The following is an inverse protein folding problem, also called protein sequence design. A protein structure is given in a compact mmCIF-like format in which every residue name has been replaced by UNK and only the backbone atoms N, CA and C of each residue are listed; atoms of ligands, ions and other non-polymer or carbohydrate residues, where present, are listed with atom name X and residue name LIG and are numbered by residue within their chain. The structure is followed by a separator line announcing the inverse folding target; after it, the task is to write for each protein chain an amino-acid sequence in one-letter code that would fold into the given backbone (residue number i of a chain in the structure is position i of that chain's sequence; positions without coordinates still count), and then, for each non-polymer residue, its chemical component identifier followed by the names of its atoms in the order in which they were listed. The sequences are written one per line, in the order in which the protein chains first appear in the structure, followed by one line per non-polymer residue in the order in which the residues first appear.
data_IF_263157515645
#
_entry.id   IF_263157515645
#
_cell.length_a   1.000
_cell.length_b   1.000
_cell.length_c   1.000
_cell.angle_alpha   90.00
_cell.angle_beta   90.00
_cell.angle_gamma   90.00
#
_symmetry.space_group_name_H-M   'P 1'
#
loop_
_entity.id
_entity.type
_entity.pdbx_description
1 polymer ?
#
# COMPACT_ATOMS: atom_id res chain seq x y z
N UNK A 1 77.42 38.86 46.02
CA UNK A 1 78.02 37.70 46.32
C UNK A 1 77.42 36.35 45.21
N UNK A 2 77.40 36.13 44.61
CA UNK A 2 78.39 35.74 43.17
C UNK A 2 78.13 34.75 43.06
N UNK A 3 77.25 33.60 43.19
CA UNK A 3 77.30 31.62 42.91
C UNK A 3 75.71 31.89 41.69
N UNK A 4 74.96 32.91 42.14
CA UNK A 4 73.58 32.18 41.26
C UNK A 4 73.78 32.99 39.69
N UNK A 5 74.23 34.02 39.60
CA UNK A 5 74.70 34.41 38.18
C UNK A 5 75.96 33.70 37.12
N UNK A 6 76.83 32.78 37.88
CA UNK A 6 77.70 32.50 37.18
C UNK A 6 77.43 31.21 36.78
N UNK A 7 76.59 30.14 37.21
CA UNK A 7 76.04 29.16 36.45
C UNK A 7 74.84 29.20 35.19
N UNK A 8 74.59 30.30 34.68
CA UNK A 8 73.99 30.32 34.12
C UNK A 8 74.51 30.57 32.70
N UNK A 9 75.69 30.53 32.44
CA UNK A 9 76.25 31.18 31.16
C UNK A 9 77.05 29.68 30.67
N UNK A 10 76.98 28.67 31.31
CA UNK A 10 77.60 27.63 30.83
C UNK A 10 76.99 26.32 30.57
N UNK A 11 75.17 26.54 30.39
CA UNK A 11 74.44 24.96 29.99
C UNK A 11 73.67 25.94 28.55
N UNK A 12 74.28 26.29 27.77
CA UNK A 12 73.67 26.91 26.47
C UNK A 12 74.23 25.61 25.79
N UNK A 13 73.09 24.33 25.41
CA UNK A 13 73.45 23.30 24.55
C UNK A 13 72.34 23.79 23.40
N UNK A 14 73.53 23.88 22.16
CA UNK A 14 72.33 23.84 20.89
C UNK A 14 71.84 22.69 21.02
N UNK A 15 70.29 22.97 20.38
CA UNK A 15 69.47 22.24 20.05
C UNK A 15 69.85 21.63 18.44
N UNK A 16 70.08 20.20 18.23
CA UNK A 16 70.20 19.64 16.85
C UNK A 16 69.41 20.18 16.39
N UNK A 17 69.30 20.85 14.56
CA UNK A 17 67.84 21.02 13.62
C UNK A 17 67.62 19.45 13.02
N UNK A 18 66.50 18.74 13.52
CA UNK A 18 66.22 17.57 12.48
C UNK A 18 65.35 18.17 11.53
N UNK A 19 65.84 18.05 10.13
CA UNK A 19 65.46 18.22 8.82
C UNK A 19 63.78 16.90 9.13
N UNK A 20 62.97 18.05 8.90
CA UNK A 20 61.18 17.39 8.43
C UNK A 20 61.59 16.81 7.28
N UNK A 21 61.73 15.55 7.28
CA UNK A 21 61.05 14.84 5.78
C UNK A 21 59.99 15.28 4.78
N UNK A 22 60.18 15.81 3.99
CA UNK A 22 59.25 16.39 2.66
C UNK A 22 58.59 15.06 2.50
N UNK A 23 57.34 14.50 2.75
CA UNK A 23 56.27 13.61 2.00
C UNK A 23 55.68 14.18 0.85
N UNK A 24 55.97 13.75 -0.19
CA UNK A 24 55.20 14.30 -1.20
C UNK A 24 53.35 13.90 -1.51
N UNK A 25 52.54 14.72 -1.33
CA UNK A 25 50.91 14.66 -0.98
C UNK A 25 50.41 13.33 -2.15
N UNK A 26 50.08 12.65 -1.90
CA UNK A 26 49.39 11.19 -3.10
C UNK A 26 48.30 12.33 -3.48
N UNK A 27 48.59 12.85 -5.29
CA UNK A 27 47.35 12.95 -5.61
C UNK A 27 46.30 12.33 -6.01
N UNK A 28 45.59 12.29 -5.54
CA UNK A 28 44.51 11.14 -5.32
C UNK A 28 43.28 12.23 -6.48
N UNK A 29 43.19 11.58 -7.85
CA UNK A 29 42.35 11.61 -8.61
C UNK A 29 41.16 11.46 -7.70
N UNK A 30 40.40 13.01 -8.14
CA UNK A 30 38.97 12.76 -7.49
C UNK A 30 37.91 12.03 -8.77
N UNK A 31 37.23 11.18 -8.34
CA UNK A 31 36.23 10.58 -9.19
C UNK A 31 35.61 11.63 -9.56
N UNK A 32 35.18 11.95 -11.14
CA UNK A 32 34.06 12.45 -11.44
C UNK A 32 32.57 11.50 -11.71
N UNK A 33 32.46 11.85 -10.36
CA UNK A 33 30.68 11.70 -10.19
C UNK A 33 30.00 12.31 -10.93
N UNK A 34 29.68 11.71 -12.34
CA UNK A 34 28.24 12.06 -12.78
C UNK A 34 26.62 12.48 -12.35
N UNK A 35 26.69 13.84 -11.92
CA UNK A 35 25.68 14.62 -11.56
C UNK A 35 24.61 13.96 -12.14
N UNK A 36 23.62 13.19 -11.53
CA UNK A 36 22.09 12.94 -11.79
C UNK A 36 21.54 14.29 -12.42
N UNK A 37 21.22 13.79 -14.25
CA UNK A 37 20.31 15.08 -14.26
C UNK A 37 18.72 14.73 -14.38
N UNK A 38 18.60 15.33 -13.36
CA UNK A 38 17.00 15.35 -12.69
C UNK A 38 16.50 16.16 -13.27
N UNK A 39 15.51 15.62 -14.20
CA UNK A 39 14.30 16.55 -15.03
C UNK A 39 14.12 17.53 -14.00
N UNK A 40 13.76 19.02 -14.74
CA UNK A 40 13.33 20.05 -13.74
C UNK A 40 12.10 19.45 -13.57
N UNK A 41 10.95 20.10 -12.55
CA UNK A 41 9.66 19.59 -12.46
C UNK A 41 9.21 20.72 -13.37
N UNK A 42 8.57 20.05 -14.75
CA UNK A 42 7.86 21.26 -15.41
C UNK A 42 6.66 21.74 -14.67
N UNK A 43 6.46 23.21 -14.62
CA UNK A 43 5.29 23.65 -14.20
C UNK A 43 4.31 23.22 -13.66
N UNK A 44 4.04 23.22 -12.17
CA UNK A 44 3.12 23.20 -10.93
C UNK A 44 2.30 24.02 -11.56
N UNK A 45 1.46 23.65 -12.79
CA UNK A 45 0.16 24.32 -12.80
C UNK A 45 -0.75 23.01 -11.82
N UNK A 46 -1.75 23.51 -11.08
CA UNK A 46 -2.59 22.88 -10.24
C UNK A 46 -4.04 22.85 -11.05
N UNK A 47 -3.02 21.64 -12.33
CA UNK A 47 -4.09 21.01 -13.41
C UNK A 47 -5.00 19.94 -12.35
N UNK A 48 -6.32 20.40 -13.01
CA UNK A 48 -7.77 20.04 -12.47
C UNK A 48 -7.61 18.47 -13.62
N UNK A 49 -7.21 18.07 -14.45
CA UNK A 49 -7.69 17.71 -15.71
C UNK A 49 -6.34 17.16 -16.26
N UNK A 50 -6.45 15.74 -16.30
CA UNK A 50 -4.86 15.41 -17.06
C UNK A 50 -4.61 15.65 -18.26
N UNK A 51 -3.54 16.48 -18.61
CA UNK A 51 -3.22 17.29 -19.57
C UNK A 51 -3.20 15.52 -20.44
N UNK A 52 -2.54 14.25 -19.94
CA UNK A 52 -2.39 12.88 -21.28
C UNK A 52 -4.15 12.54 -21.27
N UNK A 53 -4.98 12.87 -20.73
CA UNK A 53 -6.05 12.37 -21.30
C UNK A 53 -6.28 12.29 -22.64
N UNK A 54 -6.11 13.38 -23.42
CA UNK A 54 -6.27 13.64 -24.42
C UNK A 54 -5.47 12.74 -25.40
N UNK A 55 -4.63 12.08 -25.31
CA UNK A 55 -3.52 11.18 -26.18
C UNK A 55 -4.19 9.85 -25.67
N UNK A 56 -5.33 9.46 -24.63
CA UNK A 56 -5.52 8.24 -24.44
C UNK A 56 -7.07 7.64 -23.99
N UNK A 57 -7.80 8.81 -24.09
CA UNK A 57 -8.97 9.08 -23.70
C UNK A 57 -10.16 7.72 -24.09
N UNK A 58 -9.83 7.02 -25.44
CA UNK A 58 -10.16 5.98 -25.47
C UNK A 58 -10.20 4.45 -24.60
N UNK A 59 -9.15 4.66 -24.37
CA UNK A 59 -8.67 3.45 -23.19
C UNK A 59 -9.53 3.83 -21.69
N UNK A 60 -9.35 5.51 -21.40
CA UNK A 60 -10.02 5.41 -19.97
C UNK A 60 -11.74 5.52 -20.59
N UNK A 61 -12.22 5.96 -21.11
CA UNK A 61 -13.86 5.46 -21.63
C UNK A 61 -14.15 4.14 -21.83
N UNK A 62 -13.09 3.27 -22.31
CA UNK A 62 -13.44 1.74 -22.33
C UNK A 62 -13.56 0.76 -21.07
N UNK A 63 -12.02 1.25 -20.37
CA UNK A 63 -12.08 1.08 -19.17
C UNK A 63 -13.06 1.58 -17.88
N UNK A 64 -13.33 2.58 -17.52
CA UNK A 64 -14.13 2.88 -16.59
C UNK A 64 -15.45 2.40 -17.11
N UNK A 65 -15.98 2.41 -18.46
CA UNK A 65 -17.04 1.71 -19.08
C UNK A 65 -17.21 0.20 -18.40
N UNK A 66 -16.22 -0.62 -18.65
CA UNK A 66 -16.20 -1.99 -18.31
C UNK A 66 -16.24 -2.42 -17.14
N UNK A 67 -15.85 -1.21 -16.58
CA UNK A 67 -15.71 -1.10 -14.69
C UNK A 67 -17.34 -1.30 -14.05
N UNK A 68 -17.45 -0.05 -14.92
CA UNK A 68 -18.87 0.43 -14.83
C UNK A 68 -20.02 -0.56 -14.95
N UNK A 69 -20.10 -1.15 -16.12
CA UNK A 69 -20.86 -2.34 -16.52
C UNK A 69 -20.48 -3.53 -16.07
N UNK A 70 -19.05 -3.91 -15.21
CA UNK A 70 -19.02 -4.81 -14.65
C UNK A 70 -19.43 -5.20 -12.75
N UNK A 71 -19.80 -3.52 -12.31
CA UNK A 71 -19.74 -3.07 -11.07
C UNK A 71 -21.91 -3.13 -11.44
N UNK A 72 -22.36 -2.30 -12.31
CA UNK A 72 -24.12 -2.68 -12.77
C UNK A 72 -24.35 -4.27 -11.89
N UNK A 73 -23.52 -4.95 -12.86
CA UNK A 73 -23.88 -6.39 -13.47
C UNK A 73 -23.93 -6.94 -12.18
N UNK A 74 -22.37 -6.88 -10.96
CA UNK A 74 -22.71 -7.33 -9.96
C UNK A 74 -23.16 -6.66 -8.93
N UNK A 75 -23.71 -5.60 -8.80
CA UNK A 75 -24.86 -4.84 -7.89
C UNK A 75 -25.90 -4.88 -8.06
N UNK A 76 -26.16 -5.38 -9.72
CA UNK A 76 -27.71 -5.55 -9.84
C UNK A 76 -27.95 -7.10 -9.36
N UNK A 77 -27.09 -8.13 -9.56
CA UNK A 77 -27.36 -9.68 -8.92
C UNK A 77 -27.18 -9.59 -7.39
N UNK A 78 -26.39 -8.28 -6.75
CA UNK A 78 -26.83 -8.10 -5.42
C UNK A 78 -27.75 -7.57 -4.72
N UNK A 79 -28.49 -7.95 -3.87
CA UNK A 79 -30.04 -7.51 -3.28
C UNK A 79 -29.80 -6.31 -2.79
N UNK A 80 -30.34 -4.88 -3.41
CA UNK A 80 -30.36 -3.41 -2.97
C UNK A 80 -30.43 -3.30 -1.35
N UNK A 81 -30.09 -4.28 -0.62
CA UNK A 81 -30.31 -4.39 1.04
C UNK A 81 -28.56 -4.83 1.24
N UNK A 82 -27.49 -5.37 0.47
CA UNK A 82 -26.41 -5.37 0.41
C UNK A 82 -25.56 -4.45 1.34
N UNK A 83 -24.93 -4.99 2.25
CA UNK A 83 -23.80 -4.19 3.36
C UNK A 83 -22.69 -3.64 2.86
N UNK A 84 -23.06 -2.12 2.92
CA UNK A 84 -22.48 -0.85 1.67
C UNK A 84 -21.00 -1.42 2.08
N UNK A 85 -20.20 -1.25 3.12
CA UNK A 85 -18.95 -1.94 3.17
C UNK A 85 -18.53 -2.83 2.55
N UNK A 86 -18.92 -4.03 2.21
CA UNK A 86 -18.49 -4.78 1.54
C UNK A 86 -18.50 -4.74 -0.22
N UNK A 87 -19.72 -3.99 -0.56
CA UNK A 87 -19.88 -3.49 -2.11
C UNK A 87 -19.06 -2.53 -2.14
N UNK A 88 -18.85 -1.22 -1.41
CA UNK A 88 -17.70 -0.69 -1.21
C UNK A 88 -15.57 -1.42 -1.62
N UNK A 89 -15.91 -2.38 -0.44
CA UNK A 89 -14.76 -3.75 -1.20
C UNK A 89 -14.29 -3.82 -3.01
N UNK A 90 -15.71 -4.53 -2.88
CA UNK A 90 -16.12 -5.02 -4.09
C UNK A 90 -15.79 -4.01 -5.18
N UNK A 91 -16.83 -2.66 -5.03
CA UNK A 91 -16.06 -1.59 -5.74
C UNK A 91 -14.63 -1.24 -5.96
N UNK A 92 -13.84 -1.16 -5.00
CA UNK A 92 -12.66 -1.01 -4.66
C UNK A 92 -11.34 -1.84 -5.51
N UNK A 93 -11.84 -2.99 -5.27
CA UNK A 93 -11.26 -3.78 -6.39
C UNK A 93 -11.80 -3.68 -7.80
N UNK A 94 -12.74 -3.57 -8.52
CA UNK A 94 -13.11 -3.38 -9.72
C UNK A 94 -12.16 -1.82 -10.50
N UNK A 95 -11.97 -0.66 -9.47
CA UNK A 95 -11.38 -0.12 -9.66
C UNK A 95 -10.17 0.19 -9.84
N UNK A 96 -9.47 -0.87 -8.98
CA UNK A 96 -7.71 -1.43 -8.83
C UNK A 96 -7.67 -2.02 -10.13
N UNK A 97 -8.48 -2.93 -11.09
CA UNK A 97 -8.51 -4.53 -11.49
C UNK A 97 -8.45 -3.02 -12.56
N UNK A 98 -9.81 -2.25 -13.33
CA UNK A 98 -9.50 -1.54 -14.15
C UNK A 98 -8.96 -0.27 -14.89
N UNK A 99 -8.43 0.46 -13.00
CA UNK A 99 -7.58 1.32 -13.50
C UNK A 99 -6.23 1.32 -13.36
N UNK A 100 -6.04 0.57 -12.46
CA UNK A 100 -4.39 -0.06 -12.41
C UNK A 100 -4.39 -1.57 -13.35
N UNK A 101 -4.44 -2.11 -13.93
CA UNK A 101 -4.16 -3.65 -13.88
C UNK A 101 -3.05 -4.16 -14.02
N UNK A 102 -2.18 -3.31 -13.81
CA UNK A 102 -0.48 -3.88 -14.15
C UNK A 102 0.02 -4.06 -12.63
N UNK A 103 -0.80 -3.24 -12.03
CA UNK A 103 -0.19 -3.61 -10.21
C UNK A 103 -0.43 -4.94 -10.05
N UNK A 104 0.26 -5.19 -9.21
CA UNK A 104 0.71 -6.52 -8.37
C UNK A 104 -0.69 -6.46 -7.51
N UNK A 105 -1.39 -5.68 -6.76
CA UNK A 105 -2.90 -5.62 -6.04
C UNK A 105 -3.72 -6.16 -6.88
N UNK A 106 -3.67 -5.78 -8.56
CA UNK A 106 -5.13 -6.10 -9.46
C UNK A 106 -4.56 -7.63 -9.64
N UNK A 107 -3.78 -7.95 -9.37
CA UNK A 107 -2.88 -9.85 -10.03
C UNK A 107 -4.37 -10.25 -9.24
N UNK A 108 -4.89 -11.50 -9.75
CA UNK A 108 -6.05 -12.46 -9.54
C UNK A 108 -5.59 -13.06 -7.90
N UNK A 109 -4.03 -13.35 -8.08
CA UNK A 109 -4.07 -14.11 -6.71
C UNK A 109 -4.35 -13.38 -5.60
N UNK A 110 -3.74 -11.78 -5.78
CA UNK A 110 -3.94 -10.94 -4.39
C UNK A 110 -5.93 -10.65 -4.29
N UNK A 111 -6.62 -10.54 -5.27
CA UNK A 111 -7.56 -10.06 -5.62
C UNK A 111 -8.28 -10.75 -4.76
N UNK A 112 -8.48 -12.26 -5.34
CA UNK A 112 -9.11 -13.71 -4.29
C UNK A 112 -8.62 -13.91 -3.49
N UNK A 113 -7.16 -13.96 -3.34
CA UNK A 113 -6.49 -14.40 -2.25
C UNK A 113 -6.95 -13.38 -0.81
N UNK A 114 -6.58 -11.91 -0.92
CA UNK A 114 -6.93 -11.04 -0.06
C UNK A 114 -8.65 -11.33 0.43
N UNK A 115 -8.97 -11.50 -0.82
CA UNK A 115 -10.94 -11.38 0.01
C UNK A 115 -11.10 -12.70 0.62
N UNK A 116 -10.73 -13.81 -0.20
CA UNK A 116 -10.46 -15.02 0.68
C UNK A 116 -10.05 -15.18 2.29
N UNK A 117 -9.27 -14.68 2.25
CA UNK A 117 -8.50 -14.49 4.05
C UNK A 117 -9.52 -13.43 4.70
N UNK A 118 -10.09 -12.31 3.71
CA UNK A 118 -11.13 -11.18 4.77
C UNK A 118 -12.00 -11.97 5.20
N UNK A 119 -12.44 -13.17 4.09
CA UNK A 119 -13.95 -13.63 4.77
C UNK A 119 -13.54 -14.79 5.88
N UNK A 120 -12.41 -15.19 5.43
CA UNK A 120 -12.03 -16.57 6.76
C UNK A 120 -12.21 -15.66 7.86
N UNK A 121 -11.34 -15.01 7.66
CA UNK A 121 -11.41 -13.73 9.76
C UNK A 121 -12.73 -13.51 9.96
N UNK A 122 -13.31 -13.01 8.80
CA UNK A 122 -14.67 -12.02 9.15
C UNK A 122 -15.69 -13.21 9.94
N UNK A 123 -15.68 -14.21 9.24
CA UNK A 123 -16.63 -15.72 9.57
C UNK A 123 -16.38 -15.81 10.98
N UNK A 124 -15.07 -16.24 11.07
CA UNK A 124 -14.09 -16.55 12.75
C UNK A 124 -15.10 -15.89 13.50
N UNK A 125 -14.25 -14.12 13.31
CA UNK A 125 -14.78 -13.82 14.15
C UNK A 125 -16.09 -13.09 14.42
N UNK A 126 -17.27 -13.11 13.14
CA UNK A 126 -18.40 -12.68 13.35
C UNK A 126 -18.77 -14.27 14.31
N UNK A 127 -18.35 -15.69 13.68
CA UNK A 127 -18.86 -16.25 14.78
C UNK A 127 -18.49 -16.73 16.14
N UNK A 128 -17.48 -16.29 16.74
CA UNK A 128 -16.91 -15.88 18.27
C UNK A 128 -17.53 -15.16 18.93
N UNK A 129 -18.61 -14.01 17.84
CA UNK A 129 -19.31 -12.85 18.48
C UNK A 129 -20.51 -13.52 18.88
N UNK A 130 -21.21 -14.42 17.86
CA UNK A 130 -22.47 -14.75 17.96
C UNK A 130 -22.63 -15.80 18.82
N UNK A 131 -21.66 -17.04 19.08
CA UNK A 131 -21.30 -17.14 20.62
C UNK A 131 -21.43 -16.75 21.79
N UNK A 132 -21.24 -15.23 21.78
CA UNK A 132 -21.00 -14.75 22.74
C UNK A 132 -22.87 -13.56 22.64
N UNK A 133 -23.65 -14.16 22.67
CA UNK A 133 -24.67 -13.34 22.04
C UNK A 133 -24.83 -12.09 21.16
N UNK A 134 -23.96 -11.54 21.06
CA UNK A 134 -24.09 -10.37 19.98
C UNK A 134 -23.88 -10.55 18.03
N UNK A 135 -25.19 -9.79 17.35
CA UNK A 135 -25.67 -10.15 16.56
C UNK A 135 -24.97 -8.46 16.24
N UNK A 136 -24.74 -7.93 14.96
CA UNK A 136 -24.34 -7.43 14.63
C UNK A 136 -24.67 -5.92 15.35
N UNK A 137 -25.22 -4.76 14.95
CA UNK A 137 -25.33 -3.80 15.61
C UNK A 137 -26.53 -3.88 16.22
N UNK A 138 -26.49 -4.58 17.32
CA UNK A 138 -28.13 -4.75 18.24
C UNK A 138 -28.08 -4.10 19.30
N UNK A 139 -28.79 -3.55 19.84
CA UNK A 139 -28.75 -2.78 21.01
C UNK A 139 -28.21 -2.53 22.33
N UNK A 140 -26.85 -1.75 22.24
CA UNK A 140 -26.37 -1.96 23.47
C UNK A 140 -24.51 -2.44 22.64
N UNK A 141 -24.55 -2.70 22.02
CA UNK A 141 -23.25 -3.06 21.61
C UNK A 141 -22.03 -3.01 20.93
N UNK A 142 -22.51 -1.63 20.62
CA UNK A 142 -21.92 -0.92 19.08
C UNK A 142 -20.23 -0.77 19.28
N UNK A 143 -19.59 -0.29 20.97
CA UNK A 143 -18.00 -0.89 21.02
C UNK A 143 -17.47 -2.07 20.77
N UNK A 144 -18.49 -3.31 21.29
CA UNK A 144 -17.93 -4.69 20.93
C UNK A 144 -17.64 -4.72 19.27
N UNK A 145 -18.74 -4.37 18.59
CA UNK A 145 -18.38 -4.76 17.22
C UNK A 145 -17.78 -3.53 16.53
N UNK A 146 -17.05 -2.41 16.90
CA UNK A 146 -16.12 -1.61 16.18
C UNK A 146 -14.91 -2.33 16.98
N UNK A 147 -14.79 -2.38 18.11
CA UNK A 147 -13.10 -3.55 18.15
C UNK A 147 -13.32 -4.98 17.82
N UNK A 148 -14.30 -5.63 17.53
CA UNK A 148 -13.91 -7.22 16.37
C UNK A 148 -14.24 -6.58 15.29
N UNK A 149 -14.71 -5.07 14.44
CA UNK A 149 -14.28 -5.03 13.35
C UNK A 149 -12.62 -4.49 13.21
N UNK A 150 -12.30 -3.91 13.96
CA UNK A 150 -10.74 -3.03 14.10
C UNK A 150 -10.19 -4.48 14.32
N UNK A 151 -10.23 -5.44 15.17
CA UNK A 151 -9.42 -6.79 15.36
C UNK A 151 -9.11 -7.67 14.14
N UNK A 152 -10.70 -7.51 12.95
CA UNK A 152 -11.05 -8.52 11.89
C UNK A 152 -10.00 -7.93 10.72
N UNK A 153 -9.98 -6.40 10.59
CA UNK A 153 -9.34 -5.75 9.42
C UNK A 153 -7.73 -5.99 10.18
N UNK A 154 -7.50 -5.91 11.35
CA UNK A 154 -6.07 -5.78 11.55
C UNK A 154 -5.19 -7.66 11.33
N UNK A 155 -6.14 -8.28 12.00
CA UNK A 155 -5.65 -9.43 11.57
C UNK A 155 -5.55 -9.66 10.00
N UNK A 156 -6.58 -9.47 9.06
CA UNK A 156 -7.03 -9.65 8.13
C UNK A 156 -5.45 -8.82 7.25
N UNK A 157 -5.42 -7.42 7.55
CA UNK A 157 -3.78 -6.94 6.99
C UNK A 157 -2.82 -7.82 7.17
N UNK A 158 -2.61 -8.60 8.45
CA UNK A 158 -1.49 -9.26 9.02
C UNK A 158 -1.42 -10.24 8.34
N UNK A 159 -2.30 -11.26 8.21
CA UNK A 159 -2.32 -12.57 7.76
C UNK A 159 -2.20 -12.21 5.85
N UNK A 160 -2.76 -11.32 5.53
CA UNK A 160 -2.71 -10.84 3.46
C UNK A 160 -1.44 -10.43 3.39
N UNK A 161 -0.23 -10.37 4.19
CA UNK A 161 0.99 -9.71 4.10
C UNK A 161 1.72 -10.72 4.43
N UNK A 162 1.71 -11.91 5.60
CA UNK A 162 1.98 -13.51 5.82
C UNK A 162 2.10 -13.84 4.08
N UNK A 163 0.49 -14.09 3.93
CA UNK A 163 0.37 -15.32 2.96
C UNK A 163 0.83 -14.40 1.48
N UNK A 164 1.53 -13.62 1.03
CA UNK A 164 1.21 -12.69 -0.03
C UNK A 164 -0.39 -12.66 -0.53
N UNK A 165 -0.85 -12.05 0.12
CA UNK A 165 -2.46 -11.75 -0.95
C UNK A 165 -2.99 -10.37 -0.47
N UNK A 166 -1.75 -9.56 -0.24
CA UNK A 166 -2.20 -7.83 0.12
C UNK A 166 -3.49 -7.50 -1.01
N UNK A 167 -4.32 -7.40 -0.82
CA UNK A 167 -5.51 -6.34 -1.78
C UNK A 167 -6.22 -5.37 -1.08
N UNK A 168 -5.83 -3.99 -0.73
CA UNK A 168 -6.56 -3.34 0.23
C UNK A 168 -8.03 -3.19 0.27
N UNK A 169 -8.68 -3.47 -0.94
CA UNK A 169 -10.41 -3.73 -0.91
C UNK A 169 -10.57 -4.64 -0.32
N UNK A 170 -9.58 -5.80 0.36
CA UNK A 170 -10.35 -6.93 1.24
C UNK A 170 -10.58 -6.24 2.30
N UNK A 171 -9.76 -5.70 3.29
CA UNK A 171 -9.77 -4.89 4.17
C UNK A 171 -11.59 -4.61 4.41
N UNK A 172 -12.27 -3.58 3.20
CA UNK A 172 -13.17 -3.14 3.73
C UNK A 172 -14.48 -4.40 3.66
N UNK A 173 -13.97 -5.66 3.13
CA UNK A 173 -14.88 -6.82 3.32
C UNK A 173 -14.92 -7.22 4.48
N UNK A 174 -13.79 -8.01 5.36
CA UNK A 174 -13.32 -7.72 6.41
C UNK A 174 -14.60 -7.12 7.16
N UNK A 175 -14.31 -5.58 7.28
CA UNK A 175 -14.93 -4.66 7.97
C UNK A 175 -16.53 -4.99 7.89
N UNK A 176 -16.77 -5.33 6.57
CA UNK A 176 -18.39 -5.27 6.49
C UNK A 176 -19.32 -7.06 6.54
N UNK A 177 -18.18 -8.11 6.80
CA UNK A 177 -18.59 -8.66 7.31
C UNK A 177 -19.30 -8.95 8.97
N UNK A 178 -18.51 -7.65 9.88
CA UNK A 178 -18.32 -7.69 11.44
C UNK A 178 -19.58 -6.32 11.33
N UNK A 179 -20.06 -5.77 11.05
CA UNK A 179 -20.82 -4.42 11.20
C UNK A 179 -22.21 -4.85 11.07
N UNK A 180 -22.26 -5.82 10.44
CA UNK A 180 -23.55 -6.31 10.09
C UNK A 180 -24.02 -7.70 10.17
N UNK A 181 -24.97 -7.77 10.29
CA UNK A 181 -25.93 -9.40 10.80
C UNK A 181 -24.85 -10.88 9.64
N UNK A 182 -24.56 -11.47 9.85
CA UNK A 182 -23.60 -12.18 8.87
C UNK A 182 -24.76 -13.30 7.90
N UNK A 183 -24.19 -13.21 6.97
CA UNK A 183 -25.39 -14.14 6.09
C UNK A 183 -23.94 -14.74 4.87
N UNK A 184 -24.52 -15.81 4.77
CA UNK A 184 -24.19 -16.71 4.09
C UNK A 184 -23.94 -16.19 2.31
N UNK A 185 -25.10 -15.77 2.31
CA UNK A 185 -25.35 -15.04 0.74
C UNK A 185 -24.21 -13.68 0.39
N UNK A 186 -23.85 -13.51 1.84
CA UNK A 186 -22.63 -12.59 1.44
C UNK A 186 -21.34 -12.70 1.18
N UNK A 187 -20.89 -13.75 1.73
CA UNK A 187 -19.82 -14.67 1.41
C UNK A 187 -20.15 -15.17 -0.09
N UNK A 188 -20.67 -15.78 -0.62
CA UNK A 188 -20.72 -15.90 -1.60
C UNK A 188 -20.83 -15.21 -2.90
N UNK A 189 -21.53 -14.10 -2.53
CA UNK A 189 -21.70 -12.31 -3.34
C UNK A 189 -20.28 -12.30 -3.34
N UNK A 190 -19.24 -11.97 -2.37
CA UNK A 190 -17.94 -11.62 -2.60
C UNK A 190 -17.12 -12.53 -3.13
N UNK A 191 -17.23 -13.95 -2.97
CA UNK A 191 -16.22 -15.14 -3.86
C UNK A 191 -16.24 -14.54 -4.65
N UNK A 192 -17.80 -14.65 -5.65
CA UNK A 192 -18.61 -14.74 -7.24
C UNK A 192 -17.97 -13.29 -7.75
N UNK A 193 -17.99 -12.50 -7.04
CA UNK A 193 -17.72 -10.97 -7.48
C UNK A 193 -16.56 -11.12 -7.90
N UNK A 194 -15.28 -11.52 -7.08
CA UNK A 194 -14.19 -11.28 -7.04
C UNK A 194 -13.33 -12.29 -8.33
N UNK A 195 -14.15 -13.61 -8.09
CA UNK A 195 -13.44 -14.68 -9.30
C UNK A 195 -14.36 -13.91 -10.84
N UNK A 196 -15.28 -13.18 -10.76
CA UNK A 196 -16.05 -12.56 -12.01
C UNK A 196 -15.14 -11.51 -12.72
N UNK A 197 -14.65 -10.39 -11.59
CA UNK A 197 -13.36 -9.33 -11.78
C UNK A 197 -12.32 -9.81 -12.36
N UNK A 198 -11.83 -10.64 -11.76
CA UNK A 198 -10.55 -11.66 -12.21
C UNK A 198 -10.46 -12.42 -13.23
N UNK A 199 -11.38 -12.94 -13.66
CA UNK A 199 -12.01 -13.66 -15.34
C UNK A 199 -11.77 -12.41 -16.34
N UNK A 200 -12.41 -11.22 -15.73
CA UNK A 200 -12.33 -10.32 -16.70
C UNK A 200 -11.41 -9.65 -17.10
N UNK A 201 -10.87 -9.78 -15.88
CA UNK A 201 -9.05 -8.42 -16.10
C UNK A 201 -8.41 -9.80 -16.52
N UNK A 202 -8.27 -11.10 -16.60
CA UNK A 202 -7.26 -12.14 -17.58
C UNK A 202 -7.56 -11.83 -18.85
N UNK A 203 -9.25 -11.61 -19.13
CA UNK A 203 -9.14 -12.01 -20.65
C UNK A 203 -9.15 -10.68 -20.97
N UNK A 204 -9.07 -9.61 -20.35
CA UNK A 204 -9.23 -8.31 -21.41
C UNK A 204 -7.74 -7.81 -20.81
N UNK A 205 -6.54 -8.16 -20.45
CA UNK A 205 -5.50 -8.07 -19.85
C UNK A 205 -4.50 -7.51 -20.97
N UNK A 206 -4.43 -7.65 -22.45
CA UNK A 206 -4.01 -7.38 -23.41
C UNK A 206 -4.25 -5.73 -23.86
N UNK A 207 -5.57 -5.37 -23.33
CA UNK A 207 -6.32 -4.59 -24.06
C UNK A 207 -6.24 -3.31 -23.26
N UNK A 208 -6.36 -3.59 -21.40
CA UNK A 208 -6.03 -2.77 -20.38
C UNK A 208 -4.78 -1.66 -20.27
N UNK A 209 -4.63 -0.64 -20.31
CA UNK A 209 -3.26 -0.07 -19.79
C UNK A 209 -3.32 0.66 -18.32
N UNK A 210 -2.11 1.17 -17.82
CA UNK A 210 -2.57 1.80 -16.62
C UNK A 210 -2.81 3.02 -17.05
N UNK A 211 -3.84 3.63 -16.11
CA UNK A 211 -4.40 4.94 -16.59
C UNK A 211 -3.49 5.56 -15.54
N UNK A 212 -2.95 5.13 -14.30
CA UNK A 212 -2.52 6.19 -13.02
C UNK A 212 -0.40 6.30 -13.72
#
# INVERSE_FOLDING_TARGET
MGVLLKIKRYLHVPHPHIPHPHIPHPHIPHPHIPHPHIPRPHGYLPHLLDQYIHSKWAHYIFQCGLATVSLIFILLIGDTLLRTAIVVGVASSAFTIFVVPDSVAATPRKVIGGHFVAAIIGVAIVGFLHLMGVEGYSNGSRYVVDIAAALSVGIGILLMVVTNTEHPPAAGTSLGLIIHTFDWTSVVFILCSVILLSLIRLFLRRRMINLL
#
